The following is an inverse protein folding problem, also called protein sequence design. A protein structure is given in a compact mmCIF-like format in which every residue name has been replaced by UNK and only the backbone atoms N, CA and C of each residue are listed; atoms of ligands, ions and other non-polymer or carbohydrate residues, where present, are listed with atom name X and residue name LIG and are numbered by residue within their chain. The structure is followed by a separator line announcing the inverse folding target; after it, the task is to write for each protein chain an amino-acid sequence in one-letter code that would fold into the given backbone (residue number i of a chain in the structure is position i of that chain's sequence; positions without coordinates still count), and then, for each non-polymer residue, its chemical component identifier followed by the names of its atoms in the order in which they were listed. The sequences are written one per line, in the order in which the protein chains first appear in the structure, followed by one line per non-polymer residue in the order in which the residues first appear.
data_IF_244990103022
#
_entry.id   IF_244990103022
#
_cell.length_a   1.000
_cell.length_b   1.000
_cell.length_c   1.000
_cell.angle_alpha   90.00
_cell.angle_beta   90.00
_cell.angle_gamma   90.00
#
_symmetry.space_group_name_H-M   'P 1'
#
loop_
_entity.id
_entity.type
_entity.pdbx_description
1 polymer ?
#
# COMPACT_ATOMS: atom_id res chain seq x y z
N UNK A 1 4.72 -17.93 -9.58
CA UNK A 1 6.11 -18.40 -8.80
C UNK A 1 6.63 -18.70 -10.48
N UNK A 2 7.85 -18.46 -10.22
CA UNK A 2 8.34 -18.48 -11.79
C UNK A 2 8.56 -20.11 -11.87
N UNK A 3 8.39 -20.98 -12.71
CA UNK A 3 8.18 -22.37 -13.13
C UNK A 3 9.71 -22.61 -13.76
N UNK A 4 11.23 -23.38 -12.79
CA UNK A 4 12.43 -23.73 -13.22
C UNK A 4 13.07 -22.34 -13.35
N UNK A 5 12.84 -21.27 -12.69
CA UNK A 5 14.00 -20.32 -12.79
C UNK A 5 14.87 -20.13 -11.33
N UNK A 6 16.21 -20.30 -11.36
CA UNK A 6 16.67 -20.06 -9.67
C UNK A 6 16.81 -18.60 -9.52
N UNK A 7 16.50 -18.66 -8.42
CA UNK A 7 16.16 -17.29 -7.83
C UNK A 7 17.45 -17.05 -6.36
N UNK A 8 18.46 -15.98 -6.86
CA UNK A 8 19.17 -15.67 -6.05
C UNK A 8 18.87 -14.61 -5.47
N UNK A 9 20.03 -14.48 -4.04
CA UNK A 9 20.02 -13.16 -3.30
C UNK A 9 21.16 -12.25 -3.79
N UNK A 10 20.84 -10.88 -4.15
CA UNK A 10 21.38 -9.93 -4.71
C UNK A 10 22.36 -8.80 -3.74
N UNK A 11 23.75 -8.81 -3.38
CA UNK A 11 24.51 -7.83 -2.79
C UNK A 11 24.29 -6.85 -2.99
N UNK A 12 23.52 -6.13 -1.18
CA UNK A 12 23.07 -4.66 -1.92
C UNK A 12 23.85 -3.65 -2.93
N UNK A 13 25.19 -4.16 -2.49
CA UNK A 13 26.29 -2.96 -3.13
C UNK A 13 25.91 -2.71 -4.97
N UNK A 14 25.17 -3.87 -4.83
CA UNK A 14 24.41 -4.00 -6.51
C UNK A 14 23.36 -3.66 -7.15
N UNK A 15 22.78 -3.15 -5.50
CA UNK A 15 21.35 -2.91 -6.24
C UNK A 15 21.07 -1.66 -7.03
N UNK A 16 22.35 -0.50 -7.61
CA UNK A 16 22.16 0.10 -8.63
C UNK A 16 21.74 0.08 -9.40
N UNK A 17 23.05 -1.16 -9.99
CA UNK A 17 23.42 -1.89 -11.31
C UNK A 17 22.33 -3.14 -11.80
N UNK A 18 21.66 -3.82 -10.65
CA UNK A 18 20.55 -4.18 -10.72
C UNK A 18 18.95 -3.73 -11.49
N UNK A 19 18.78 -2.52 -10.40
CA UNK A 19 17.71 -1.72 -10.95
C UNK A 19 17.64 -0.77 -12.47
N UNK A 20 18.97 -0.91 -12.86
CA UNK A 20 19.22 -0.25 -14.07
C UNK A 20 19.04 -1.03 -15.05
N UNK A 21 19.86 -2.17 -14.83
CA UNK A 21 19.28 -3.62 -16.07
C UNK A 21 18.02 -3.62 -15.87
N UNK A 22 17.05 -3.76 -14.94
CA UNK A 22 15.73 -3.90 -14.66
C UNK A 22 15.38 -3.30 -15.57
N UNK A 23 15.04 -1.82 -15.41
CA UNK A 23 14.93 -0.71 -16.24
C UNK A 23 15.09 -0.95 -18.30
N UNK A 24 16.16 -1.51 -18.09
CA UNK A 24 16.71 -1.15 -19.11
C UNK A 24 15.71 -2.50 -20.63
N UNK A 25 15.75 -3.79 -19.91
CA UNK A 25 15.43 -4.69 -20.01
C UNK A 25 13.49 -4.38 -20.58
N UNK A 26 13.18 -3.44 -19.54
CA UNK A 26 11.58 -2.96 -19.38
C UNK A 26 11.79 -1.64 -20.82
N UNK A 27 12.41 -1.25 -20.94
CA UNK A 27 12.65 -0.11 -22.01
C UNK A 27 12.32 1.09 -21.22
N UNK A 28 12.32 1.28 -19.85
CA UNK A 28 12.25 2.10 -19.20
C UNK A 28 13.00 2.94 -18.56
N UNK A 29 14.58 3.44 -19.39
CA UNK A 29 15.39 4.21 -19.20
C UNK A 29 15.35 5.47 -17.98
N UNK A 30 14.46 5.96 -19.18
CA UNK A 30 14.15 7.51 -18.49
C UNK A 30 12.86 7.71 -17.81
N UNK A 31 12.34 6.48 -16.97
CA UNK A 31 11.35 6.22 -16.22
C UNK A 31 12.01 7.41 -15.10
N UNK A 32 10.76 7.78 -14.18
CA UNK A 32 11.20 8.14 -12.85
C UNK A 32 10.61 7.22 -12.20
N UNK A 33 11.71 6.67 -11.33
CA UNK A 33 11.08 5.58 -10.72
C UNK A 33 12.05 5.75 -8.87
N UNK A 34 11.73 4.76 -8.32
CA UNK A 34 12.43 4.67 -7.03
C UNK A 34 12.25 3.52 -6.15
N UNK A 35 13.44 2.66 -5.31
CA UNK A 35 13.38 1.59 -4.82
C UNK A 35 12.65 1.75 -3.40
N UNK A 36 11.48 1.13 -3.81
CA UNK A 36 10.27 0.83 -2.32
C UNK A 36 10.52 -0.21 -1.32
N UNK A 37 11.58 -1.24 -1.50
CA UNK A 37 11.39 -2.24 -0.36
C UNK A 37 13.21 -2.81 -0.58
N UNK A 38 12.87 -3.55 0.64
CA UNK A 38 14.03 -4.34 0.89
C UNK A 38 15.67 -3.90 0.79
N UNK A 39 15.93 -2.45 0.27
CA UNK A 39 16.95 -2.00 0.03
C UNK A 39 18.13 -1.69 1.11
N UNK A 40 17.40 -2.12 2.58
CA UNK A 40 18.73 -1.60 3.29
C UNK A 40 19.13 -3.28 3.79
N UNK A 41 18.46 -4.25 3.40
CA UNK A 41 19.46 -5.49 3.78
C UNK A 41 21.00 -5.76 3.27
N UNK A 42 21.64 -6.31 3.47
CA UNK A 42 23.11 -6.77 3.28
C UNK A 42 22.92 -7.34 2.01
N UNK A 43 21.37 -8.51 1.82
CA UNK A 43 21.49 -8.97 0.67
C UNK A 43 19.86 -9.03 0.15
N UNK A 44 19.27 -8.96 -0.75
CA UNK A 44 18.43 -8.10 -1.30
C UNK A 44 17.49 -10.30 -1.93
N UNK A 45 16.30 -10.20 -1.53
CA UNK A 45 15.93 -11.36 -2.10
C UNK A 45 14.73 -10.92 -3.87
N UNK A 46 14.74 -9.69 -3.52
CA UNK A 46 13.80 -9.24 -4.68
C UNK A 46 14.25 -7.43 -4.73
N UNK A 47 13.84 -6.76 -5.75
CA UNK A 47 13.79 -5.75 -6.39
C UNK A 47 12.51 -5.38 -6.18
N UNK A 48 12.12 -4.12 -5.54
CA UNK A 48 10.79 -3.57 -5.59
C UNK A 48 11.05 -2.12 -5.84
N UNK A 49 10.60 -1.76 -7.02
CA UNK A 49 10.51 -0.72 -8.14
C UNK A 49 9.34 0.14 -7.75
N UNK A 50 9.16 1.16 -7.49
CA UNK A 50 7.91 1.75 -7.95
C UNK A 50 8.17 3.42 -8.75
N UNK A 51 7.01 3.09 -9.90
CA UNK A 51 7.10 3.69 -11.74
C UNK A 51 5.85 4.35 -11.64
N UNK A 52 6.14 5.61 -12.12
CA UNK A 52 4.82 6.79 -12.49
C UNK A 52 3.47 6.35 -13.14
N UNK A 53 1.90 6.39 -13.14
CA UNK A 53 1.28 5.51 -13.88
C UNK A 53 1.20 6.85 -15.25
N UNK A 54 1.39 8.07 -14.85
CA UNK A 54 1.20 8.67 -16.13
C UNK A 54 2.20 8.72 -17.16
N UNK A 55 3.35 8.63 -16.54
CA UNK A 55 4.68 8.40 -17.29
C UNK A 55 4.71 6.60 -17.85
N UNK A 56 4.15 5.69 -17.54
CA UNK A 56 3.82 4.43 -18.20
C UNK A 56 2.79 4.80 -19.51
N UNK A 57 1.54 5.50 -18.94
CA UNK A 57 -0.40 5.64 -19.73
C UNK A 57 1.25 6.39 -20.69
N UNK A 58 1.42 7.46 -20.84
CA UNK A 58 1.84 8.43 -21.72
C UNK A 58 3.07 7.53 -22.68
N UNK A 59 3.66 6.52 -22.06
CA UNK A 59 4.76 5.79 -22.98
C UNK A 59 3.87 4.57 -23.97
N UNK A 60 3.18 4.10 -23.29
CA UNK A 60 2.22 3.34 -24.27
C UNK A 60 1.36 3.68 -25.39
N UNK A 61 1.13 5.29 -24.81
CA UNK A 61 0.29 5.57 -26.02
C UNK A 61 -1.03 5.47 -25.65
N UNK A 62 -1.63 5.17 -24.47
CA UNK A 62 -2.88 4.52 -24.10
C UNK A 62 -3.62 6.19 -23.64
N UNK A 63 -5.18 6.03 -24.33
CA UNK A 63 -5.90 6.99 -24.05
C UNK A 63 -6.64 6.74 -23.29
N UNK A 64 -6.92 7.16 -21.67
CA UNK A 64 -7.80 6.53 -20.72
C UNK A 64 -7.51 5.24 -19.96
N UNK A 65 -7.88 5.84 -18.77
CA UNK A 65 -7.46 4.42 -17.35
C UNK A 65 -8.12 2.95 -18.04
N UNK A 66 -9.12 2.33 -18.94
CA UNK A 66 -9.47 1.17 -19.46
C UNK A 66 -8.33 0.33 -19.51
N UNK A 67 -7.16 0.63 -20.38
CA UNK A 67 -6.74 -0.38 -21.07
C UNK A 67 -5.13 -0.54 -20.39
N UNK A 68 -5.05 0.18 -19.60
CA UNK A 68 -3.50 0.91 -19.06
C UNK A 68 -2.74 -1.16 -18.76
N UNK A 69 -3.59 -2.04 -18.03
CA UNK A 69 -3.15 -3.42 -18.46
C UNK A 69 -3.15 -4.17 -19.26
N UNK A 70 -3.94 -4.45 -20.32
CA UNK A 70 -4.24 -4.59 -21.85
C UNK A 70 -2.97 -4.26 -22.64
N UNK A 71 -2.57 -2.91 -22.49
CA UNK A 71 -1.35 -2.50 -22.93
C UNK A 71 -0.28 -2.70 -22.19
N UNK A 72 0.15 -2.84 -21.42
CA UNK A 72 1.10 -2.89 -20.50
C UNK A 72 1.45 -4.64 -21.07
N UNK A 73 0.61 -5.36 -20.72
CA UNK A 73 0.68 -7.00 -21.03
C UNK A 73 1.06 -7.28 -22.61
N UNK A 74 0.72 -6.30 -23.70
CA UNK A 74 0.97 -6.57 -24.62
C UNK A 74 2.70 -6.41 -25.62
N UNK A 75 2.99 -4.88 -24.42
CA UNK A 75 4.01 -4.40 -24.47
C UNK A 75 5.04 -5.21 -24.14
N UNK A 76 5.17 -6.01 -22.65
CA UNK A 76 5.83 -6.83 -21.91
C UNK A 76 6.31 -7.99 -22.38
N UNK A 77 5.26 -8.70 -23.36
CA UNK A 77 5.69 -9.59 -24.42
C UNK A 77 6.37 -9.66 -25.37
N UNK A 78 6.53 -7.98 -25.59
CA UNK A 78 7.57 -7.71 -27.04
C UNK A 78 9.17 -7.41 -26.44
N UNK A 79 9.10 -7.65 -24.70
CA UNK A 79 10.49 -6.99 -24.36
C UNK A 79 11.52 -8.00 -23.99
N UNK A 80 12.49 -8.09 -24.03
CA UNK A 80 13.46 -9.16 -23.68
C UNK A 80 13.42 -9.82 -22.26
N UNK A 81 12.36 -9.66 -21.64
CA UNK A 81 11.80 -10.35 -20.30
C UNK A 81 11.55 -11.70 -20.67
N UNK A 82 12.19 -12.68 -19.49
CA UNK A 82 11.42 -13.94 -19.95
C UNK A 82 9.68 -14.14 -19.56
N UNK A 83 9.71 -14.74 -18.32
CA UNK A 83 8.16 -14.93 -17.87
C UNK A 83 7.79 -13.77 -16.91
N UNK A 84 6.74 -13.27 -17.23
CA UNK A 84 6.02 -12.31 -16.31
C UNK A 84 5.02 -12.09 -15.68
N UNK A 85 4.18 -11.88 -14.24
CA UNK A 85 2.89 -11.98 -14.00
C UNK A 85 2.46 -10.52 -13.86
N UNK A 86 1.42 -10.68 -14.11
CA UNK A 86 0.65 -8.83 -13.93
C UNK A 86 -0.42 -9.22 -12.67
N UNK A 87 -0.68 -8.40 -11.71
CA UNK A 87 -1.35 -8.58 -10.62
C UNK A 87 -2.42 -6.96 -10.57
N UNK A 88 -3.34 -7.00 -11.58
CA UNK A 88 -4.17 -5.84 -12.15
C UNK A 88 -4.42 -5.64 -10.53
N UNK A 89 -5.19 -6.58 -9.59
CA UNK A 89 -5.45 -5.97 -8.23
C UNK A 89 -4.37 -5.30 -7.30
N UNK A 90 -3.45 -5.24 -6.99
CA UNK A 90 -2.45 -4.96 -6.46
C UNK A 90 -1.44 -4.05 -7.38
N UNK A 91 -1.77 -3.63 -8.71
CA UNK A 91 -1.14 -2.63 -9.58
C UNK A 91 0.68 -2.87 -9.43
N UNK A 92 0.65 -4.08 -9.99
CA UNK A 92 2.31 -4.79 -10.11
C UNK A 92 2.06 -5.71 -10.64
N UNK A 93 3.66 -5.91 -11.57
CA UNK A 93 3.49 -6.82 -12.00
C UNK A 93 5.11 -7.17 -11.82
N UNK A 94 5.46 -8.48 -12.33
CA UNK A 94 6.71 -8.89 -11.57
C UNK A 94 7.26 -10.03 -12.92
N UNK A 95 8.72 -10.07 -12.92
CA UNK A 95 9.28 -10.80 -13.88
C UNK A 95 10.79 -11.04 -13.16
N UNK A 96 11.53 -11.63 -13.61
CA UNK A 96 12.89 -12.17 -13.91
C UNK A 96 14.19 -11.50 -13.91
N UNK A 97 14.80 -10.45 -13.62
CA UNK A 97 15.80 -10.02 -14.13
C UNK A 97 16.96 -10.75 -13.87
N UNK A 98 17.85 -10.91 -14.96
CA UNK A 98 19.01 -11.42 -15.03
C UNK A 98 20.36 -10.44 -14.38
N UNK A 99 20.88 -11.24 -13.78
CA UNK A 99 22.32 -10.61 -12.96
C UNK A 99 23.53 -11.42 -13.35
N UNK A 100 23.74 -11.51 -14.77
CA UNK A 100 25.04 -11.93 -14.99
C UNK A 100 26.43 -10.84 -15.03
N UNK A 101 27.23 -11.63 -14.43
CA UNK A 101 28.39 -10.86 -13.94
C UNK A 101 28.10 -9.95 -12.56
N UNK A 102 27.04 -9.90 -12.04
CA UNK A 102 26.56 -9.07 -10.50
C UNK A 102 26.59 -10.25 -9.12
N UNK A 103 26.86 -11.49 -9.24
CA UNK A 103 26.56 -12.55 -7.80
C UNK A 103 27.28 -14.04 -8.38
N UNK A 104 27.68 -14.94 -7.74
CA UNK A 104 28.21 -16.13 -7.85
C UNK A 104 26.73 -17.08 -7.88
N UNK A 105 26.53 -18.25 -8.61
CA UNK A 105 25.90 -19.23 -8.77
C UNK A 105 24.35 -18.16 -9.69
N UNK A 106 23.18 -18.37 -9.23
CA UNK A 106 21.72 -18.28 -10.11
C UNK A 106 21.56 -16.93 -10.87
N UNK A 107 21.41 -16.79 -11.76
CA UNK A 107 20.97 -16.31 -12.90
C UNK A 107 20.37 -15.03 -12.72
N UNK A 108 19.37 -14.95 -11.73
CA UNK A 108 18.00 -14.18 -11.64
C UNK A 108 17.73 -13.48 -10.16
N UNK A 109 16.79 -12.13 -9.69
CA UNK A 109 16.75 -11.79 -9.20
C UNK A 109 15.04 -11.61 -9.62
N UNK A 110 13.85 -11.86 -8.41
CA UNK A 110 12.67 -11.31 -8.71
C UNK A 110 12.66 -9.51 -8.66
N UNK A 111 12.03 -9.16 -9.79
CA UNK A 111 11.54 -7.60 -9.62
C UNK A 111 10.06 -7.78 -9.58
N UNK A 112 9.84 -6.89 -8.74
CA UNK A 112 8.53 -6.58 -8.38
C UNK A 112 8.52 -5.22 -9.16
N UNK A 113 7.75 -4.45 -9.97
CA UNK A 113 7.00 -3.02 -10.62
C UNK A 113 5.94 -2.90 -9.79
N UNK A 114 5.87 -1.72 -9.35
CA UNK A 114 4.69 -0.77 -8.77
C UNK A 114 4.39 0.23 -9.87
N UNK A 115 3.02 0.34 -10.06
CA UNK A 115 2.42 1.39 -10.77
C UNK A 115 1.84 2.45 -9.77
N UNK A 116 1.73 3.73 -10.09
CA UNK A 116 0.94 4.57 -9.45
C UNK A 116 1.68 6.08 -9.17
N UNK A 117 1.72 6.24 -8.48
CA UNK A 117 1.67 7.90 -7.47
C UNK A 117 3.15 7.64 -6.76
N UNK A 118 4.50 7.84 -7.11
CA UNK A 118 5.77 7.81 -7.35
C UNK A 118 6.11 8.20 -5.33
N UNK A 119 5.74 9.50 -5.54
CA UNK A 119 5.86 10.04 -3.94
C UNK A 119 5.17 9.57 -2.92
N UNK A 120 3.76 8.94 -3.57
CA UNK A 120 2.98 8.47 -2.49
C UNK A 120 3.63 6.69 -1.90
N UNK A 121 3.57 5.83 -3.30
CA UNK A 121 4.52 4.86 -2.57
C UNK A 121 5.90 5.08 -2.40
N UNK A 122 6.62 5.76 -2.11
CA UNK A 122 7.90 6.15 -1.36
C UNK A 122 7.56 6.25 0.30
N UNK A 123 6.85 7.12 0.51
CA UNK A 123 6.32 6.52 1.54
C UNK A 123 5.40 5.53 2.08
N UNK A 124 4.89 4.94 1.36
CA UNK A 124 3.71 3.92 2.42
C UNK A 124 4.21 2.50 1.92
N UNK A 125 4.84 2.11 0.96
CA UNK A 125 5.22 0.71 0.58
C UNK A 125 6.95 0.92 0.65
N UNK A 126 7.65 1.92 0.91
CA UNK A 126 8.58 1.80 1.57
C UNK A 126 8.78 1.04 2.94
N UNK A 127 10.31 0.49 3.55
CA UNK A 127 10.37 -0.42 4.66
C UNK A 127 10.07 0.49 5.98
N UNK A 128 9.46 -0.25 7.40
CA UNK A 128 10.18 0.34 8.44
C UNK A 128 11.60 0.97 8.45
N UNK A 129 11.69 2.37 9.48
CA UNK A 129 12.81 2.80 9.85
C UNK A 129 13.66 1.78 10.62
N UNK A 130 14.82 1.74 10.29
CA UNK A 130 15.59 0.91 10.77
C UNK A 130 15.71 0.33 12.32
N UNK A 131 14.97 1.66 13.28
CA UNK A 131 14.65 1.12 14.48
C UNK A 131 13.28 0.89 15.12
N UNK A 132 12.61 0.49 14.13
CA UNK A 132 11.24 0.16 14.17
C UNK A 132 11.70 -1.76 14.23
N UNK A 133 10.68 -1.85 15.23
CA UNK A 133 10.56 -3.48 15.91
C UNK A 133 9.90 -3.82 14.99
N UNK A 134 9.23 -3.47 14.27
CA UNK A 134 7.71 -3.94 13.43
C UNK A 134 8.10 -3.36 11.87
N UNK A 135 7.81 -4.62 10.97
CA UNK A 135 8.02 -4.54 9.70
C UNK A 135 6.51 -3.83 8.70
N UNK A 136 6.51 -2.80 8.15
CA UNK A 136 5.94 -1.23 7.57
C UNK A 136 4.81 -2.03 7.45
N UNK A 137 4.04 -3.41 6.92
CA UNK A 137 3.03 -4.07 6.42
C UNK A 137 1.96 -3.45 8.06
N UNK A 138 2.50 -3.31 9.58
CA UNK A 138 1.93 -3.34 10.51
C UNK A 138 1.45 -2.11 10.58
N UNK A 139 2.18 -0.92 10.38
CA UNK A 139 1.56 0.66 10.12
C UNK A 139 0.57 0.72 9.13
N UNK A 140 1.03 0.13 8.07
CA UNK A 140 -0.19 0.10 6.77
C UNK A 140 -1.36 -0.60 7.14
N UNK A 141 -1.36 -2.01 7.72
CA UNK A 141 -2.61 -2.28 8.23
C UNK A 141 -3.26 -1.41 9.22
N UNK A 142 -3.17 -0.92 10.50
CA UNK A 142 -3.36 0.12 11.34
C UNK A 142 -3.53 1.11 10.31
N UNK A 143 -3.71 1.92 9.77
CA UNK A 143 -3.74 3.06 8.89
C UNK A 143 -4.88 2.66 7.88
N UNK A 144 -4.86 1.55 7.34
CA UNK A 144 -6.18 1.37 6.77
C UNK A 144 -7.32 0.75 7.51
N UNK A 145 -7.09 0.20 9.00
CA UNK A 145 -8.08 -0.02 9.92
C UNK A 145 -8.56 1.67 10.50
N UNK A 146 -8.02 2.07 10.95
CA UNK A 146 -8.03 3.60 10.78
C UNK A 146 -9.25 4.26 9.85
N UNK A 147 -8.51 4.20 8.43
CA UNK A 147 -9.96 5.01 6.98
C UNK A 147 -10.78 4.15 7.39
N UNK A 148 -10.68 2.58 7.37
CA UNK A 148 -12.06 1.65 7.25
C UNK A 148 -12.98 2.36 7.90
N UNK A 149 -12.80 2.69 9.54
CA UNK A 149 -13.39 2.65 10.73
C UNK A 149 -13.99 3.81 10.95
N UNK A 150 -13.26 4.92 10.46
CA UNK A 150 -14.16 5.74 10.47
C UNK A 150 -14.89 7.02 9.58
N UNK A 151 -15.88 6.53 9.86
CA UNK A 151 -17.06 6.85 9.13
C UNK A 151 -18.36 7.81 9.30
N UNK A 152 -18.36 8.95 8.52
CA UNK A 152 -19.48 10.05 8.99
C UNK A 152 -20.62 9.93 7.78
N UNK A 153 -21.73 10.49 8.85
CA UNK A 153 -23.05 11.00 7.88
C UNK A 153 -22.67 11.67 6.66
N UNK A 154 -23.33 11.62 5.99
CA UNK A 154 -23.51 12.47 4.18
C UNK A 154 -24.23 13.65 4.41
N UNK A 155 -24.62 14.03 5.57
CA UNK A 155 -25.45 14.81 5.87
C UNK A 155 -27.16 14.63 6.43
N UNK A 156 -28.24 15.83 6.87
CA UNK A 156 -29.01 15.79 7.71
C UNK A 156 -30.22 15.11 6.80
N UNK A 157 -29.89 14.66 5.63
CA UNK A 157 -31.13 14.41 4.60
C UNK A 157 -31.28 12.75 4.56
N UNK A 158 -30.75 12.11 4.86
CA UNK A 158 -30.76 10.56 4.45
C UNK A 158 -29.86 9.67 5.16
N UNK A 159 -30.44 8.78 6.31
CA UNK A 159 -29.83 8.15 7.14
C UNK A 159 -28.73 6.93 6.96
N UNK A 160 -29.23 6.32 5.60
CA UNK A 160 -28.74 5.18 4.52
C UNK A 160 -27.53 5.81 4.14
N UNK A 161 -26.91 7.07 4.02
CA UNK A 161 -25.30 7.36 3.40
C UNK A 161 -24.87 7.92 4.23
N UNK A 162 -23.29 7.31 3.84
CA UNK A 162 -22.18 7.38 4.91
C UNK A 162 -20.91 8.40 3.81
N UNK A 163 -19.79 8.58 4.48
CA UNK A 163 -18.78 9.00 4.03
C UNK A 163 -17.81 8.58 5.08
N UNK A 164 -16.65 7.72 3.89
CA UNK A 164 -15.31 7.13 4.60
C UNK A 164 -13.99 7.55 3.76
N UNK A 165 -13.07 7.90 4.17
CA UNK A 165 -11.68 7.99 3.36
C UNK A 165 -11.46 6.23 3.02
N UNK A 166 -10.52 6.35 1.76
CA UNK A 166 -9.97 4.71 1.15
C UNK A 166 -8.77 5.13 0.91
N UNK A 167 -7.79 4.85 1.98
CA UNK A 167 -6.32 4.24 1.44
C UNK A 167 -5.53 3.31 0.53
N UNK A 168 -5.24 3.91 -0.66
CA UNK A 168 -4.61 3.09 -1.36
C UNK A 168 -3.15 3.43 -1.57
N UNK A 169 -2.14 2.24 -1.51
CA UNK A 169 -1.08 2.06 -1.12
C UNK A 169 -0.01 2.70 -2.37
N UNK A 170 -1.16 2.91 -3.92
CA UNK A 170 -0.36 3.24 -4.64
C UNK A 170 -0.80 4.55 -5.48
N UNK A 171 -2.07 4.96 -4.98
CA UNK A 171 -2.83 6.03 -5.90
C UNK A 171 -3.52 7.58 -4.45
N UNK A 172 -3.00 7.16 -3.72
CA UNK A 172 -3.34 7.84 -2.56
C UNK A 172 -4.41 7.73 -1.83
N UNK A 173 -4.80 8.76 -0.86
CA UNK A 173 -6.59 8.73 -0.43
C UNK A 173 -7.32 9.06 -0.82
N UNK A 174 -8.39 8.33 -0.78
CA UNK A 174 -9.64 9.26 -1.95
C UNK A 174 -10.87 9.25 -1.04
N UNK A 175 -11.37 10.32 -0.08
CA UNK A 175 -13.06 10.11 0.20
C UNK A 175 -13.91 9.38 -0.69
N UNK A 176 -15.14 8.56 -0.40
CA UNK A 176 -15.71 7.58 -0.97
C UNK A 176 -17.37 7.73 -0.75
N UNK A 177 -18.26 8.35 -1.16
CA UNK A 177 -19.62 8.49 -0.34
C UNK A 177 -20.22 7.21 -0.79
N UNK A 178 -20.89 6.35 -0.19
CA UNK A 178 -21.60 5.17 0.08
C UNK A 178 -22.92 5.28 0.59
N UNK A 179 -24.13 4.71 -0.02
CA UNK A 179 -25.70 4.25 0.54
C UNK A 179 -25.78 2.86 0.98
N UNK A 180 -26.49 2.75 2.33
CA UNK A 180 -26.98 1.64 2.43
C UNK A 180 -28.43 0.86 1.48
N UNK A 181 -27.68 0.18 1.15
CA UNK A 181 -28.93 -0.99 0.01
C UNK A 181 -29.50 -1.63 1.49
N UNK A 182 -30.95 -1.72 2.01
CA UNK A 182 -31.38 -2.42 2.43
C UNK A 182 -31.73 -3.70 1.99
N UNK A 183 -31.62 -5.10 3.07
CA UNK A 183 -31.65 -6.28 1.96
C UNK A 183 -33.07 -6.81 1.40
N UNK A 184 -32.82 -6.87 -0.05
CA UNK A 184 -33.88 -7.46 -0.84
C UNK A 184 -34.42 -8.69 0.17
N UNK A 185 -35.33 -9.36 0.12
CA UNK A 185 -35.76 -10.36 -0.02
C UNK A 185 -35.37 -11.49 0.18
N UNK A 186 -34.93 -11.65 -1.00
CA UNK A 186 -33.28 -12.40 -1.52
C UNK A 186 -31.93 -12.41 -1.07
N UNK A 187 -31.44 -10.95 -0.78
CA UNK A 187 -30.06 -11.01 -0.92
C UNK A 187 -29.47 -11.40 0.81
N UNK A 188 -30.59 -11.28 1.71
CA UNK A 188 -30.61 -11.41 2.99
C UNK A 188 -29.53 -10.54 3.71
N UNK A 189 -28.62 -9.51 3.22
CA UNK A 189 -27.31 -8.70 3.72
C UNK A 189 -27.65 -7.56 3.21
N UNK A 190 -27.54 -6.50 3.86
CA UNK A 190 -28.12 -5.01 3.70
C UNK A 190 -26.04 -4.76 2.80
N UNK A 191 -26.38 -4.03 1.49
CA UNK A 191 -25.16 -4.43 0.68
C UNK A 191 -24.75 -2.69 1.04
N UNK A 192 -23.43 -2.10 0.42
CA UNK A 192 -22.86 -0.86 0.67
C UNK A 192 -23.02 -0.70 -1.14
N UNK A 193 -23.33 0.64 -1.61
CA UNK A 193 -23.36 0.67 -2.79
C UNK A 193 -22.53 2.46 -2.84
N UNK A 194 -21.21 1.96 -3.79
CA UNK A 194 -20.57 3.10 -3.51
C UNK A 194 -21.09 4.48 -4.75
N UNK A 195 -21.21 5.56 -4.52
CA UNK A 195 -22.48 6.51 -5.26
C UNK A 195 -21.23 7.17 -5.89
N UNK A 196 -19.55 7.86 -4.94
CA UNK A 196 -18.89 8.88 -5.38
C UNK A 196 -18.22 8.40 -4.67
N UNK A 197 -17.01 8.66 -5.36
CA UNK A 197 -15.34 8.92 -5.14
C UNK A 197 -14.61 9.75 -5.50
N UNK A 198 -13.87 10.64 -4.73
CA UNK A 198 -13.09 11.52 -5.09
C UNK A 198 -11.53 11.64 -4.31
N UNK A 199 -10.49 11.87 -5.40
CA UNK A 199 -8.99 11.75 -4.77
C UNK A 199 -8.95 13.00 -3.67
N UNK A 200 -8.47 12.79 -2.96
CA UNK A 200 -7.96 13.71 -1.32
C UNK A 200 -7.15 14.23 -1.93
N UNK A 201 -5.74 13.19 -1.45
CA UNK A 201 -4.39 13.73 -1.29
C UNK A 201 -3.91 12.05 -2.05
N UNK A 202 -2.50 12.45 -2.89
CA UNK A 202 -1.36 11.83 -3.18
C UNK A 202 0.03 12.07 -2.19
N UNK A 203 -0.19 13.36 -1.70
CA UNK A 203 1.00 13.51 -0.60
C UNK A 203 0.58 12.71 0.58
N UNK A 204 2.02 12.04 1.02
CA UNK A 204 1.91 11.36 2.32
C UNK A 204 2.15 12.16 3.75
N UNK A 205 2.53 13.24 3.46
CA UNK A 205 1.88 14.26 4.40
C UNK A 205 1.16 14.74 4.82
N UNK A 206 -0.31 14.75 3.96
CA UNK A 206 -1.57 15.22 4.34
C UNK A 206 -1.83 14.10 5.74
N UNK A 207 -1.56 12.45 5.54
CA UNK A 207 -1.84 11.88 6.17
C UNK A 207 -1.63 12.27 7.74
N UNK A 208 -1.34 12.75 8.50
CA UNK A 208 -0.71 13.10 9.81
C UNK A 208 -1.72 14.54 9.80
N UNK A 209 -1.47 15.47 9.01
CA UNK A 209 -2.40 16.37 9.08
C UNK A 209 -4.37 15.78 9.13
N UNK A 210 -5.00 15.23 8.18
CA UNK A 210 -6.02 14.64 8.50
C UNK A 210 -6.11 14.00 9.86
N UNK A 211 -5.27 13.20 10.46
CA UNK A 211 -5.77 12.52 11.44
C UNK A 211 -5.73 13.27 12.49
N UNK A 212 -4.29 14.52 12.97
CA UNK A 212 -4.08 14.85 14.41
C UNK A 212 -4.16 15.99 14.17
N UNK A 213 -5.31 16.80 13.46
CA UNK A 213 -5.61 18.29 13.54
C UNK A 213 -4.39 19.32 13.48
N UNK A 214 -4.24 18.79 11.89
CA UNK A 214 -3.44 19.58 11.04
C UNK A 214 -2.04 20.04 11.41
N UNK A 215 -1.61 18.99 12.14
CA UNK A 215 -0.20 19.00 12.47
C UNK A 215 0.36 17.63 12.32
N UNK A 216 1.48 18.26 12.40
CA UNK A 216 2.48 16.44 12.23
C UNK A 216 2.98 16.28 10.44
N UNK A 217 3.76 15.76 10.50
CA UNK A 217 4.61 15.15 9.06
C UNK A 217 4.45 13.44 8.37
N UNK A 218 4.87 12.95 7.96
CA UNK A 218 4.82 11.52 6.99
C UNK A 218 5.75 10.66 8.38
N UNK A 219 6.79 11.43 8.42
CA UNK A 219 8.04 10.86 9.77
C UNK A 219 7.57 10.47 11.26
N UNK A 220 6.70 11.38 11.40
CA UNK A 220 5.59 11.14 13.12
C UNK A 220 5.08 9.80 12.98
N UNK A 221 4.53 9.26 11.65
CA UNK A 221 3.90 7.89 11.44
C UNK A 221 4.41 6.77 10.67
N UNK A 222 5.72 6.88 10.32
CA UNK A 222 6.38 6.25 9.56
C UNK A 222 6.95 4.81 10.05
N UNK A 223 6.45 4.61 11.28
CA UNK A 223 6.65 3.17 11.93
C UNK A 223 5.17 2.93 12.55
N UNK A 224 4.84 1.71 12.83
CA UNK A 224 3.81 1.39 13.63
C UNK A 224 3.60 1.72 15.07
N UNK A 225 4.73 1.65 16.13
CA UNK A 225 5.27 1.88 17.32
C UNK A 225 4.70 3.92 17.08
N UNK A 226 5.30 5.07 16.25
CA UNK A 226 5.29 6.10 16.37
C UNK A 226 3.37 6.62 15.89
N UNK A 227 2.90 5.59 15.36
CA UNK A 227 1.64 6.01 14.91
C UNK A 227 0.90 5.15 15.94
N UNK A 228 0.69 4.18 16.13
CA UNK A 228 0.21 3.64 17.59
C UNK A 228 0.42 4.37 18.92
N UNK A 229 1.49 5.03 18.83
CA UNK A 229 1.32 6.07 20.48
C UNK A 229 0.55 7.58 19.97
N UNK A 230 0.78 8.11 18.83
CA UNK A 230 0.02 9.22 18.41
C UNK A 230 -1.45 8.78 18.28
N UNK A 231 -2.17 7.91 17.90
CA UNK A 231 -3.55 7.81 18.05
C UNK A 231 -4.19 7.67 19.27
N UNK A 232 -3.29 7.61 20.67
CA UNK A 232 -4.12 7.13 22.04
C UNK A 232 -3.56 8.95 22.12
N UNK A 233 -2.87 9.60 21.53
CA UNK A 233 -3.04 10.93 21.90
C UNK A 233 -3.89 11.84 21.80
N UNK A 234 -4.19 12.75 22.56
CA UNK A 234 -5.54 13.85 22.84
C UNK A 234 -5.83 14.26 21.26
N UNK A 235 -4.78 14.36 20.32
CA UNK A 235 -4.84 15.16 18.96
C UNK A 235 -5.04 14.50 18.04
N UNK A 236 -5.56 13.16 18.50
CA UNK A 236 -6.10 12.58 17.60
C UNK A 236 -8.02 12.10 17.38
N UNK A 237 -8.28 13.02 16.06
CA UNK A 237 -9.17 13.52 15.97
C UNK A 237 -10.34 12.45 16.34
N UNK A 238 -10.13 11.08 15.82
CA UNK A 238 -11.56 10.46 15.86
C UNK A 238 -11.00 9.21 17.24
N UNK A 239 -10.80 10.01 18.32
CA UNK A 239 -10.86 9.05 19.31
C UNK A 239 -11.97 8.03 19.85
N UNK A 240 -13.04 8.63 19.28
CA UNK A 240 -14.12 7.56 19.71
C UNK A 240 -14.47 5.95 18.89
N UNK A 241 -13.41 5.85 17.68
CA UNK A 241 -13.56 5.15 17.11
C UNK A 241 -12.37 3.89 16.88
N UNK A 242 -11.15 4.65 17.88
CA UNK A 242 -10.44 3.94 19.18
C UNK A 242 -10.79 2.54 18.57
N UNK A 243 -11.94 1.84 19.51
CA UNK A 243 -11.82 0.24 20.00
C UNK A 243 -12.25 -0.18 18.62
N UNK A 244 -13.59 0.30 17.68
CA UNK A 244 -13.23 -0.72 16.44
C UNK A 244 -11.72 -0.87 15.72
N UNK A 245 -11.30 0.31 15.47
CA UNK A 245 -9.74 0.74 14.79
C UNK A 245 -9.08 -0.74 15.22
N UNK A 246 -8.83 -0.44 16.67
CA UNK A 246 -7.35 -1.86 16.90
C UNK A 246 -9.01 -3.36 16.71
N UNK A 247 -9.91 -3.07 17.18
CA UNK A 247 -10.30 -4.56 16.80
C UNK A 247 -10.76 -4.87 15.27
N UNK A 248 -10.63 -4.05 14.56
CA UNK A 248 -10.41 -4.38 13.24
C UNK A 248 -8.71 -4.92 12.54
N UNK A 249 -8.25 -3.88 12.79
CA UNK A 249 -6.47 -4.16 13.06
C UNK A 249 -5.84 -5.50 13.85
N UNK A 250 -6.55 -5.91 14.78
CA UNK A 250 -6.35 -7.30 15.41
C UNK A 250 -6.78 -8.41 14.42
N UNK A 251 -7.78 -8.17 14.24
CA UNK A 251 -8.59 -9.61 13.20
C UNK A 251 -7.70 -8.95 11.78
N UNK A 252 -7.37 -8.29 11.16
CA UNK A 252 -6.70 -7.88 9.83
C UNK A 252 -5.24 -8.73 10.04
N UNK A 253 -4.36 -8.87 11.24
CA UNK A 253 -3.58 -9.19 11.44
C UNK A 253 -3.65 -11.29 11.79
N UNK A 254 -4.46 -11.11 12.21
CA UNK A 254 -5.39 -12.68 12.20
C UNK A 254 -5.66 -13.30 10.96
N UNK A 255 -6.14 -12.46 10.43
CA UNK A 255 -6.57 -12.95 8.98
C UNK A 255 -4.96 -13.34 7.95
N UNK A 256 -3.98 -12.32 8.14
CA UNK A 256 -2.80 -12.29 7.79
C UNK A 256 -1.85 -13.44 8.45
N UNK A 257 -2.21 -14.00 9.47
CA UNK A 257 -1.66 -15.11 9.72
C UNK A 257 -0.11 -14.41 10.56
N UNK A 258 -0.54 -13.26 10.75
CA UNK A 258 0.69 -12.49 11.52
C UNK A 258 0.41 -12.00 12.88
N UNK A 259 1.90 -12.12 13.63
CA UNK A 259 1.60 -12.13 15.30
C UNK A 259 1.36 -10.57 15.85
N UNK A 260 0.59 -10.84 16.87
CA UNK A 260 0.09 -9.64 17.64
C UNK A 260 1.29 -8.66 18.10
N UNK A 261 1.55 -7.40 17.97
CA UNK A 261 2.30 -6.54 18.36
C UNK A 261 2.12 -6.39 20.19
N UNK A 262 3.48 -6.55 20.85
CA UNK A 262 3.56 -7.19 22.47
C UNK A 262 3.36 -5.53 22.66
N UNK A 263 2.59 -5.22 22.68
CA UNK A 263 2.37 -4.08 22.73
C UNK A 263 1.09 -4.17 24.25
N UNK A 264 1.26 -3.29 25.43
CA UNK A 264 -0.12 -3.92 26.60
C UNK A 264 -1.27 -3.18 26.29
N UNK A 265 -1.31 -2.14 25.30
CA UNK A 265 -2.32 -1.38 24.91
C UNK A 265 -3.52 -1.33 23.42
N UNK A 266 -3.02 -2.97 23.75
CA UNK A 266 -4.10 -3.15 22.00
C UNK A 266 -5.04 -3.96 23.11
N UNK A 267 -5.61 -3.93 24.49
CA UNK A 267 -6.63 -4.36 25.05
C UNK A 267 -7.54 -2.80 25.41
N UNK A 268 -7.93 -2.32 24.45
CA UNK A 268 -9.03 -1.24 24.76
C UNK A 268 -10.45 -2.18 25.35
N UNK A 269 -10.50 -3.36 25.27
CA UNK A 269 -11.72 -4.13 25.38
C UNK A 269 -11.94 -4.09 26.68
N UNK A 270 -11.37 -3.10 27.62
CA UNK A 270 -11.44 -3.11 29.11
C UNK A 270 -12.02 -2.19 29.74
N UNK A 271 -11.72 -0.72 29.30
CA UNK A 271 -11.59 0.81 29.71
C UNK A 271 -13.21 1.35 29.83
N UNK A 272 -13.71 0.57 29.28
CA UNK A 272 -15.16 0.92 28.75
C UNK A 272 -16.50 1.27 29.94
N UNK A 273 -16.13 -0.20 31.48
CA UNK A 273 -16.91 -0.80 32.00
C UNK A 273 -16.82 0.18 33.57
N UNK A 274 -15.36 0.99 33.63
CA UNK A 274 -15.65 1.84 35.08
C UNK A 274 -16.34 2.90 34.99
N UNK A 275 -16.89 3.65 34.24
CA UNK A 275 -16.97 4.64 34.23
C UNK A 275 -18.60 4.87 33.58
N UNK A 276 -19.42 4.36 34.00
CA UNK A 276 -20.44 4.77 34.15
C UNK A 276 -21.63 4.20 35.58
#
# INVERSE_FOLDING_TARGET
MFVGIDLTHLPHRNLGAAVSRALTLLGFNEFDHVVVGNHDAAYLNDLDIAIGRNQLASHLELTGDGCLWTGLEAYLKERPIGEFTIHNRFRQFHFATPLSGMCAGSTFVKTDVFIGEIGWMKALVSGAPSDSKYKAVYRNMLLMSVFLEVCWPAGDGDGDEFFRYALNYRDGLSARRFRRVHASQQDGRPKRMMIQEARVTSDPNDIPLILFDGEGDWRDIDSFEKLHHLLQGSRFRYGSFLPAIFQNFRASLQKSNMRLPDIAELDYSVRQSDSA
#
